data_IF_538296676380
#
_entry.id   IF_538296676380
#
_cell.length_a   1.000
_cell.length_b   1.000
_cell.length_c   1.000
_cell.angle_alpha   90.00
_cell.angle_beta   90.00
_cell.angle_gamma   90.00
#
_symmetry.space_group_name_H-M   'P 1'
#
loop_
_entity.id
_entity.type
_entity.pdbx_description
1 polymer ?
#
# COMPACT_ATOMS: atom_id res chain seq x y z
N UNK A 1 -52.73 16.46 -11.82
CA UNK A 1 -51.55 15.73 -10.44
C UNK A 1 -50.75 14.99 -11.58
N UNK A 2 -49.53 14.95 -11.64
CA UNK A 2 -48.43 15.25 -12.36
C UNK A 2 -47.68 14.14 -10.95
N UNK A 3 -46.76 13.41 -11.54
CA UNK A 3 -46.02 12.35 -10.60
C UNK A 3 -44.82 13.17 -10.92
N UNK A 4 -44.25 13.25 -10.10
CA UNK A 4 -42.74 14.13 -9.84
C UNK A 4 -41.67 13.12 -10.45
N UNK A 5 -41.04 13.91 -11.47
CA UNK A 5 -39.98 13.34 -11.71
C UNK A 5 -38.93 13.51 -10.90
N UNK A 6 -38.05 12.52 -10.84
CA UNK A 6 -37.23 12.03 -9.71
C UNK A 6 -36.18 11.82 -10.72
N UNK A 7 -35.24 12.74 -11.13
CA UNK A 7 -33.91 12.65 -11.77
C UNK A 7 -33.01 13.31 -11.12
N UNK A 8 -32.30 12.65 -9.91
CA UNK A 8 -31.20 12.99 -8.93
C UNK A 8 -29.93 12.17 -8.76
N UNK A 9 -29.22 12.17 -9.41
CA UNK A 9 -27.49 12.03 -9.16
C UNK A 9 -27.09 11.15 -8.17
N UNK A 10 -26.30 10.08 -8.69
CA UNK A 10 -24.79 9.51 -8.88
C UNK A 10 -24.58 9.91 -9.57
N UNK A 11 -23.63 10.99 -10.15
CA UNK A 11 -22.52 11.18 -10.72
C UNK A 11 -21.52 11.04 -10.40
N UNK A 12 -21.20 9.43 -10.26
CA UNK A 12 -20.02 8.40 -10.17
C UNK A 12 -18.96 9.01 -11.36
N UNK A 13 -18.43 9.68 -11.40
CA UNK A 13 -17.18 10.10 -12.44
C UNK A 13 -16.93 9.00 -13.08
N UNK A 14 -17.21 8.88 -14.25
CA UNK A 14 -16.26 7.70 -15.23
C UNK A 14 -15.29 8.45 -15.22
N UNK A 15 -14.14 7.43 -14.57
CA UNK A 15 -12.76 7.83 -14.48
C UNK A 15 -11.65 7.22 -15.49
N UNK A 16 -12.20 6.63 -16.97
CA UNK A 16 -11.59 5.54 -17.69
C UNK A 16 -12.30 6.08 -19.33
N UNK A 17 -13.02 7.01 -19.29
CA UNK A 17 -12.98 7.34 -20.87
C UNK A 17 -12.58 8.80 -20.86
N UNK A 18 -11.32 8.83 -20.45
CA UNK A 18 -10.37 9.94 -21.16
C UNK A 18 -8.96 9.81 -21.48
N UNK A 19 -9.52 9.42 -23.05
CA UNK A 19 -8.49 9.54 -24.22
C UNK A 19 -8.21 8.76 -24.66
N UNK A 20 -8.67 7.94 -26.10
CA UNK A 20 -7.34 7.61 -26.67
C UNK A 20 -6.33 8.21 -27.49
N UNK A 21 -5.47 8.10 -26.25
CA UNK A 21 -3.92 8.69 -26.46
C UNK A 21 -3.47 7.32 -26.80
N UNK A 22 -3.07 7.11 -27.93
CA UNK A 22 -2.12 5.92 -28.31
C UNK A 22 -0.97 6.00 -26.85
N UNK A 23 -1.43 5.31 -26.18
CA UNK A 23 -0.12 4.58 -24.98
C UNK A 23 -0.29 3.47 -24.89
N UNK A 24 1.24 3.02 -24.80
CA UNK A 24 1.92 1.78 -25.17
C UNK A 24 2.23 1.75 -23.82
N UNK A 25 2.08 0.26 -23.38
CA UNK A 25 2.60 -0.45 -22.12
C UNK A 25 4.42 -0.85 -22.84
N UNK A 26 5.37 -0.62 -22.26
CA UNK A 26 6.60 -0.54 -22.21
C UNK A 26 6.94 -2.02 -21.71
N UNK A 27 7.00 -1.71 -20.32
CA UNK A 27 7.56 -3.42 -19.53
C UNK A 27 5.92 -2.89 -18.23
N UNK A 28 5.82 -4.14 -17.85
CA UNK A 28 4.93 -4.45 -16.08
C UNK A 28 5.66 -5.56 -15.58
N UNK A 29 5.69 -4.76 -13.98
CA UNK A 29 6.30 -5.83 -13.01
C UNK A 29 4.96 -5.65 -11.76
N UNK A 30 4.85 -7.20 -10.97
CA UNK A 30 3.95 -7.03 -10.18
C UNK A 30 4.42 -7.58 -8.98
N UNK A 31 4.17 -7.20 -7.52
CA UNK A 31 5.45 -7.40 -6.53
C UNK A 31 3.86 -7.73 -5.29
N UNK A 32 3.89 -8.48 -4.57
CA UNK A 32 2.93 -8.79 -4.16
C UNK A 32 3.79 -8.93 -2.41
N UNK A 33 3.39 -8.27 -0.99
CA UNK A 33 3.45 -8.05 -0.03
C UNK A 33 2.74 -8.14 0.91
N UNK A 34 2.89 -8.59 2.02
CA UNK A 34 1.59 -9.36 2.58
C UNK A 34 0.28 -8.90 1.70
N UNK A 35 -0.87 -8.49 2.44
CA UNK A 35 -1.96 -8.34 1.59
C UNK A 35 -1.84 -7.08 0.18
N UNK A 36 -1.23 -7.09 0.10
CA UNK A 36 -1.10 -5.61 -0.75
C UNK A 36 -0.42 -6.20 -1.85
N UNK A 37 -1.17 -5.97 -3.23
CA UNK A 37 -0.66 -6.54 -4.25
C UNK A 37 -0.19 -5.27 -5.58
N UNK A 38 0.84 -4.95 -5.73
CA UNK A 38 1.96 -3.82 -6.24
C UNK A 38 1.32 -4.18 -8.13
N UNK A 39 0.88 -3.30 -8.96
CA UNK A 39 1.49 -3.32 -9.93
C UNK A 39 2.24 -2.13 -10.92
N UNK A 40 3.43 -2.05 -11.20
CA UNK A 40 4.60 -1.40 -11.37
C UNK A 40 4.42 -0.88 -13.34
N UNK A 41 3.73 -0.37 -14.00
CA UNK A 41 3.95 -0.51 -15.30
C UNK A 41 4.89 0.88 -15.81
N UNK A 42 5.68 1.00 -16.71
CA UNK A 42 6.37 1.69 -17.40
C UNK A 42 5.33 1.95 -19.03
N UNK A 43 4.95 3.04 -19.25
CA UNK A 43 4.09 3.57 -20.45
C UNK A 43 5.07 4.64 -21.46
N UNK A 44 4.16 4.81 -22.33
CA UNK A 44 4.86 5.85 -23.32
C UNK A 44 3.65 6.07 -24.19
N UNK A 45 3.44 7.58 -24.41
CA UNK A 45 2.58 8.01 -25.29
C UNK A 45 3.28 9.35 -25.39
N UNK A 46 2.72 9.93 -26.80
CA UNK A 46 3.02 11.30 -27.87
C UNK A 46 3.68 12.46 -26.77
N UNK A 47 3.76 12.54 -25.29
CA UNK A 47 4.28 13.57 -24.67
C UNK A 47 5.17 13.00 -23.96
N UNK A 48 5.63 11.97 -24.24
CA UNK A 48 6.81 11.10 -23.46
C UNK A 48 6.06 10.07 -22.32
N UNK A 49 7.57 9.67 -22.02
CA UNK A 49 7.13 7.72 -20.90
C UNK A 49 6.96 8.57 -19.62
N UNK A 50 6.47 7.66 -18.35
CA UNK A 50 6.04 7.73 -17.60
C UNK A 50 5.97 5.97 -16.46
N UNK A 51 5.74 6.17 -15.52
CA UNK A 51 5.74 5.40 -14.48
C UNK A 51 4.17 5.16 -14.02
N UNK A 52 3.82 4.20 -14.07
CA UNK A 52 2.48 4.11 -13.21
C UNK A 52 2.25 3.14 -12.31
N UNK A 53 1.93 3.47 -10.74
CA UNK A 53 2.12 2.43 -9.52
C UNK A 53 0.88 2.43 -9.11
N UNK A 54 0.55 1.02 -8.80
CA UNK A 54 -1.10 0.80 -8.70
C UNK A 54 -0.70 0.01 -7.37
N UNK A 55 -1.53 0.39 -6.47
CA UNK A 55 -1.67 -0.51 -5.03
C UNK A 55 -3.16 -1.48 -5.64
N UNK A 56 -3.22 -2.41 -4.61
CA UNK A 56 -4.56 -2.73 -4.71
C UNK A 56 -4.54 -3.22 -3.15
N UNK A 57 -5.42 -3.30 -2.66
CA UNK A 57 -5.57 -4.18 -1.06
C UNK A 57 -7.47 -4.39 -1.03
N UNK A 58 -7.58 -5.36 -1.39
CA UNK A 58 -9.24 -6.17 -1.08
C UNK A 58 -9.94 -5.53 -2.63
N UNK A 59 -10.71 -4.63 -2.43
CA UNK A 59 -11.51 -3.62 -3.49
C UNK A 59 -11.20 -2.46 -4.03
N UNK A 60 -9.95 -1.91 -2.60
CA UNK A 60 -9.59 -0.80 -3.07
C UNK A 60 -8.49 -0.41 -3.66
N UNK A 61 -8.08 0.63 -4.59
CA UNK A 61 -7.13 0.42 -5.85
C UNK A 61 -6.95 2.06 -5.54
N UNK A 62 -5.17 2.16 -5.04
CA UNK A 62 -4.96 3.58 -5.56
C UNK A 62 -3.94 3.33 -6.65
N UNK A 63 -3.47 4.86 -6.97
CA UNK A 63 -2.20 4.95 -8.36
C UNK A 63 -1.50 6.09 -8.40
N UNK A 64 -0.53 6.39 -8.10
CA UNK A 64 0.22 6.92 -8.93
C UNK A 64 0.74 7.34 -10.15
N UNK A 65 1.22 8.53 -10.76
CA UNK A 65 1.78 8.51 -11.89
C UNK A 65 2.83 8.90 -12.01
N UNK A 66 4.47 8.71 -12.32
CA UNK A 66 5.61 9.71 -12.36
C UNK A 66 6.31 9.86 -13.32
N UNK A 67 5.98 11.23 -14.10
CA UNK A 67 6.63 11.29 -15.29
C UNK A 67 8.20 10.72 -15.21
N UNK A 68 8.21 10.83 -16.47
CA UNK A 68 9.59 9.85 -16.66
C UNK A 68 11.03 10.66 -16.74
N UNK A 69 10.59 12.01 -16.48
CA UNK A 69 11.87 13.36 -16.40
C UNK A 69 12.11 13.29 -14.46
N UNK A 70 11.50 12.44 -14.10
CA UNK A 70 11.32 12.40 -12.30
C UNK A 70 11.53 11.50 -11.70
N UNK A 71 12.03 10.38 -12.58
CA UNK A 71 12.11 8.99 -12.68
C UNK A 71 13.45 8.68 -11.22
N UNK A 72 14.48 9.73 -11.98
CA UNK A 72 15.52 9.66 -11.64
C UNK A 72 15.99 10.33 -9.86
N UNK A 73 15.16 11.16 -9.93
CA UNK A 73 14.96 11.89 -8.53
C UNK A 73 14.29 10.76 -7.44
N UNK A 74 12.98 10.40 -8.03
CA UNK A 74 12.54 9.56 -7.58
C UNK A 74 13.00 8.14 -6.61
N UNK A 75 14.24 7.91 -7.62
CA UNK A 75 14.86 6.70 -7.25
C UNK A 75 15.53 7.06 -6.66
N UNK A 76 16.24 8.19 -6.08
CA UNK A 76 17.38 8.15 -5.60
C UNK A 76 16.72 8.51 -4.05
N UNK A 77 15.70 9.31 -4.30
CA UNK A 77 14.57 8.97 -2.60
C UNK A 77 14.11 7.91 -1.94
N UNK A 78 14.05 6.84 -2.97
CA UNK A 78 13.68 5.77 -2.95
C UNK A 78 14.95 4.92 -1.97
N UNK A 79 15.97 5.05 -3.04
CA UNK A 79 17.15 4.61 -2.46
C UNK A 79 17.72 4.94 -0.86
N UNK A 80 17.73 6.58 -1.04
CA UNK A 80 17.93 7.06 0.93
C UNK A 80 16.93 6.89 1.87
N UNK A 81 15.77 6.24 1.46
CA UNK A 81 14.48 5.40 2.47
C UNK A 81 15.06 4.19 2.85
N UNK A 82 15.12 3.68 1.94
CA UNK A 82 15.96 2.20 1.86
C UNK A 82 17.36 1.76 2.80
N UNK A 83 18.19 2.66 2.16
CA UNK A 83 19.30 2.96 2.96
C UNK A 83 18.98 3.19 4.45
N UNK A 84 18.36 4.49 4.78
CA UNK A 84 17.73 4.47 6.59
C UNK A 84 17.36 3.19 7.06
N UNK A 85 16.38 2.88 6.48
CA UNK A 85 15.53 1.54 7.01
C UNK A 85 16.39 0.73 7.19
N UNK A 86 17.75 0.51 6.56
CA UNK A 86 18.61 -0.77 6.90
C UNK A 86 19.30 -0.46 8.18
N UNK A 87 19.26 1.34 8.87
CA UNK A 87 20.23 1.34 9.95
C UNK A 87 19.51 1.35 10.99
N UNK A 88 18.34 1.36 10.78
CA UNK A 88 17.28 1.47 12.22
C UNK A 88 17.69 0.03 12.85
N UNK A 89 16.93 0.03 14.32
CA UNK A 89 17.74 -0.74 15.45
C UNK A 89 16.25 -1.90 14.70
N UNK A 90 16.74 -2.84 15.16
CA UNK A 90 15.13 -3.98 15.22
C UNK A 90 13.68 -3.63 16.03
N UNK A 91 12.67 -3.21 15.22
CA UNK A 91 11.60 -2.51 16.31
C UNK A 91 11.58 -3.37 17.65
N UNK A 92 11.79 -3.09 18.96
CA UNK A 92 11.34 -3.71 20.06
C UNK A 92 10.12 -3.97 20.32
N UNK A 93 9.52 -5.31 19.60
CA UNK A 93 7.93 -5.86 20.01
C UNK A 93 8.74 -5.78 21.84
N UNK A 94 7.70 -5.32 22.44
CA UNK A 94 7.79 -5.36 24.03
C UNK A 94 7.42 -6.94 23.96
N UNK A 95 7.90 -7.91 23.93
CA UNK A 95 7.53 -9.25 24.57
C UNK A 95 6.61 -9.04 25.78
N UNK A 96 5.55 -9.44 25.84
CA UNK A 96 4.64 -9.96 26.86
C UNK A 96 5.20 -10.33 28.19
N UNK A 97 5.67 -9.71 29.27
CA UNK A 97 6.16 -9.93 30.68
C UNK A 97 5.61 -11.58 30.90
N UNK A 98 6.59 -11.97 30.82
CA UNK A 98 6.56 -13.79 30.91
C UNK A 98 6.95 -13.47 32.96
N UNK A 99 5.75 -14.12 33.43
CA UNK A 99 6.01 -14.64 34.88
C UNK A 99 5.29 -13.70 36.02
N UNK A 100 4.20 -13.96 36.19
CA UNK A 100 4.31 -13.68 37.65
C UNK A 100 4.10 -14.65 38.12
N UNK A 101 5.06 -16.01 38.06
CA UNK A 101 4.51 -17.59 38.93
C UNK A 101 4.12 -17.35 40.30
N UNK A 102 3.12 -17.46 40.71
CA UNK A 102 2.43 -17.70 41.70
C UNK A 102 3.10 -18.56 42.35
N UNK A 103 4.37 -18.60 43.23
CA UNK A 103 4.87 -19.72 44.50
C UNK A 103 3.66 -19.23 45.53
N UNK A 104 2.72 -20.48 45.73
CA UNK A 104 2.01 -20.34 46.57
C UNK A 104 2.38 -21.69 47.39
N UNK A 105 2.95 -21.33 48.95
CA UNK A 105 3.95 -22.07 49.34
C UNK A 105 3.37 -23.58 49.84
N UNK A 106 3.76 -24.47 50.07
CA UNK A 106 3.43 -25.35 50.98
C UNK A 106 3.69 -25.75 52.02
N UNK A 107 2.32 -25.57 52.66
CA UNK A 107 2.55 -25.58 54.53
C UNK A 107 2.53 -27.06 54.59
N UNK A 108 3.58 -27.38 55.04
CA UNK A 108 4.29 -28.64 56.09
C UNK A 108 3.21 -28.72 57.13
N UNK A 109 2.17 -29.88 56.88
CA UNK A 109 1.57 -30.31 58.77
C UNK A 109 2.82 -30.87 58.64
N UNK A 110 2.75 -30.67 60.71
CA UNK A 110 3.39 -31.64 61.77
C UNK A 110 2.67 -32.90 62.23
N UNK A 111 2.93 -33.67 62.40
CA UNK A 111 2.51 -35.08 62.97
C UNK A 111 2.07 -35.12 64.80
N UNK A 112 1.29 -35.06 65.39
CA UNK A 112 0.81 -35.01 66.92
C UNK A 112 1.84 -35.74 67.95
#
# INVERSE_FOLDING_TARGET
MSPRNTQRRRRRRTRRERRDVQEQVLKTERIQIERKSFEITLKENPRGRFLCIAEEVGSHRDMIIIPGVGLNEFSGALSRMLEYMNQLPPLQLSTPPTGVENQGGTSQNQPS
#
